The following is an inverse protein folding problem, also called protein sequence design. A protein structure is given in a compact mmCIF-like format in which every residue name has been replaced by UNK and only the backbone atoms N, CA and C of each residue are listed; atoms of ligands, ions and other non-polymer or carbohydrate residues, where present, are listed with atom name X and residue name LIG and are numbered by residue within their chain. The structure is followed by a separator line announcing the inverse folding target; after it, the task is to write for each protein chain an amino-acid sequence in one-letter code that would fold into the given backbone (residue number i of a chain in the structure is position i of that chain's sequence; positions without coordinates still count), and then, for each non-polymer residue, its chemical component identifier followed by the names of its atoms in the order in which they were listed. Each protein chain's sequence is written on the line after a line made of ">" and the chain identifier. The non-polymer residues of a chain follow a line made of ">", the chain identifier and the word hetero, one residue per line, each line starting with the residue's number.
data_IF_745347734009
#
_entry.id   IF_745347734009
#
_cell.length_a   1.000
_cell.length_b   1.000
_cell.length_c   1.000
_cell.angle_alpha   90.00
_cell.angle_beta   90.00
_cell.angle_gamma   90.00
#
_symmetry.space_group_name_H-M   'P 1'
#
loop_
_entity.id
_entity.type
_entity.pdbx_description
1 polymer ?
#
# COMPACT_ATOMS: atom_id res chain seq x y z
N UNK A 1 27.67 -13.01 10.02
CA UNK A 1 27.74 -13.49 9.17
C UNK A 1 25.85 -13.61 8.72
N UNK A 2 25.08 -13.80 9.37
CA UNK A 2 23.53 -13.30 8.64
C UNK A 2 23.51 -11.84 7.93
N UNK A 3 23.99 -10.91 9.52
CA UNK A 3 23.88 -9.61 9.04
C UNK A 3 25.02 -8.75 7.95
N UNK A 4 25.99 -9.55 7.83
CA UNK A 4 27.07 -9.19 6.88
C UNK A 4 26.35 -10.20 5.32
N UNK A 5 25.55 -10.70 5.18
CA UNK A 5 25.39 -11.48 3.94
C UNK A 5 24.06 -10.63 3.95
N UNK A 6 23.08 -10.28 4.21
CA UNK A 6 22.26 -9.75 4.29
C UNK A 6 22.03 -8.12 3.59
N UNK A 7 23.07 -7.91 4.53
CA UNK A 7 23.77 -6.46 3.53
C UNK A 7 24.94 -6.52 2.19
N UNK A 8 25.38 -7.49 2.46
CA UNK A 8 26.21 -8.07 0.87
C UNK A 8 24.82 -8.26 -0.41
N UNK A 9 23.78 -9.00 0.37
CA UNK A 9 22.80 -9.00 -0.93
C UNK A 9 22.06 -7.60 -1.10
N UNK A 10 22.61 -6.56 -0.53
CA UNK A 10 21.76 -5.31 -0.28
C UNK A 10 20.28 -5.74 0.00
N UNK A 11 19.83 -5.96 1.40
CA UNK A 11 18.47 -6.17 1.80
C UNK A 11 17.73 -7.04 0.81
N UNK A 12 18.29 -7.78 -0.13
CA UNK A 12 17.24 -8.39 -0.86
C UNK A 12 16.35 -9.47 -0.21
N UNK A 13 15.88 -9.58 0.57
CA UNK A 13 14.59 -10.31 1.76
C UNK A 13 15.71 -11.71 1.61
N UNK A 14 14.85 -12.92 2.64
CA UNK A 14 15.26 -14.12 2.85
C UNK A 14 16.03 -15.16 1.46
N UNK A 15 15.72 -15.07 0.59
CA UNK A 15 15.78 -16.32 -0.54
C UNK A 15 17.25 -15.56 -0.89
N UNK A 16 17.36 -14.21 -1.05
CA UNK A 16 18.78 -14.30 -1.50
C UNK A 16 19.72 -14.33 -0.48
N UNK A 17 19.30 -13.64 1.20
CA UNK A 17 20.62 -13.99 2.04
C UNK A 17 21.03 -15.17 2.33
N UNK A 18 19.71 -16.07 2.09
CA UNK A 18 20.09 -17.67 2.25
C UNK A 18 20.74 -18.25 1.24
N UNK A 19 20.71 -18.02 -0.11
CA UNK A 19 21.92 -18.65 -1.06
C UNK A 19 22.86 -17.98 -0.72
N UNK A 20 23.67 -16.95 -0.43
CA UNK A 20 24.52 -16.46 0.24
C UNK A 20 24.41 -17.17 1.20
N UNK A 21 24.36 -17.45 2.05
CA UNK A 21 25.14 -18.23 3.26
C UNK A 21 25.34 -19.65 3.32
N UNK A 22 24.36 -20.58 2.10
CA UNK A 22 24.35 -21.80 2.21
C UNK A 22 25.53 -21.91 0.94
N UNK A 23 26.38 -20.87 0.37
CA UNK A 23 27.45 -21.64 -0.36
C UNK A 23 28.69 -22.08 0.49
N UNK A 24 28.84 -21.41 1.93
CA UNK A 24 29.68 -21.56 2.90
C UNK A 24 29.53 -22.19 4.54
N UNK A 25 27.80 -22.46 4.67
CA UNK A 25 27.95 -22.24 5.58
C UNK A 25 26.64 -23.68 5.90
N UNK A 26 26.18 -24.72 6.65
CA UNK A 26 24.80 -25.30 6.51
C UNK A 26 24.88 -26.14 8.18
N UNK A 27 23.37 -25.75 8.28
CA UNK A 27 23.08 -26.21 9.95
C UNK A 27 21.55 -26.23 9.99
N UNK A 28 21.36 -27.01 11.09
CA UNK A 28 19.81 -27.73 10.68
C UNK A 28 18.76 -26.54 11.32
N UNK A 29 17.59 -25.96 10.25
CA UNK A 29 16.88 -24.94 10.24
C UNK A 29 17.33 -23.61 9.91
N UNK A 30 18.51 -23.72 8.91
CA UNK A 30 18.98 -21.99 8.74
C UNK A 30 18.07 -21.53 8.21
N UNK A 31 17.05 -22.29 7.24
CA UNK A 31 16.04 -21.42 6.32
C UNK A 31 15.01 -20.60 7.59
N UNK A 32 14.93 -21.00 8.47
CA UNK A 32 14.11 -20.79 9.27
C UNK A 32 14.73 -19.62 9.80
N UNK A 33 15.85 -19.67 10.35
CA UNK A 33 16.54 -18.98 11.39
C UNK A 33 16.66 -17.72 10.11
N UNK A 34 17.42 -17.48 9.51
CA UNK A 34 17.51 -16.51 8.13
C UNK A 34 16.07 -16.01 7.51
N UNK A 35 14.94 -16.21 7.66
CA UNK A 35 13.54 -15.76 7.70
C UNK A 35 13.61 -15.09 8.96
N UNK A 36 13.43 -15.50 10.51
CA UNK A 36 13.36 -14.63 11.57
C UNK A 36 14.07 -13.26 11.38
N UNK A 37 15.35 -13.43 11.28
CA UNK A 37 16.37 -12.41 10.94
C UNK A 37 16.03 -11.14 9.48
N UNK A 38 15.90 -11.76 8.81
CA UNK A 38 15.24 -11.03 7.69
C UNK A 38 14.26 -10.21 8.54
N UNK A 39 13.07 -10.84 8.52
CA UNK A 39 11.46 -10.23 8.78
C UNK A 39 12.01 -9.10 10.37
N UNK A 40 12.94 -9.43 10.85
CA UNK A 40 13.20 -8.44 12.08
C UNK A 40 14.51 -7.37 11.86
N UNK A 41 14.68 -7.26 10.69
CA UNK A 41 15.60 -6.73 10.05
C UNK A 41 14.75 -4.89 10.50
N UNK A 42 15.09 -3.79 10.77
CA UNK A 42 14.65 -2.36 11.20
C UNK A 42 14.65 -2.02 10.14
N UNK A 43 15.87 -2.15 8.95
CA UNK A 43 15.31 -0.86 7.60
C UNK A 43 14.86 -1.71 6.49
N UNK A 44 14.63 -2.71 6.52
CA UNK A 44 13.92 -4.22 5.25
C UNK A 44 12.41 -3.13 6.14
N UNK A 45 11.84 -3.63 7.50
CA UNK A 45 10.40 -2.86 7.92
C UNK A 45 10.18 -1.89 7.65
N UNK A 46 10.96 -0.52 7.73
CA UNK A 46 10.41 0.65 7.55
C UNK A 46 10.64 1.07 6.28
N UNK A 47 11.59 0.76 5.28
CA UNK A 47 11.57 1.05 3.57
C UNK A 47 11.07 -0.08 2.98
N UNK A 48 10.68 -1.43 3.65
CA UNK A 48 10.15 -2.15 2.88
C UNK A 48 8.83 -1.90 2.43
N UNK A 49 8.30 -2.18 1.16
CA UNK A 49 6.96 -2.57 0.77
C UNK A 49 5.75 -2.68 1.58
N UNK A 50 4.58 -2.11 2.18
CA UNK A 50 3.88 -2.02 2.64
C UNK A 50 3.09 -3.34 2.45
N UNK A 51 3.04 -4.46 2.89
CA UNK A 51 2.06 -5.32 2.33
C UNK A 51 0.80 -4.78 2.25
N UNK A 52 0.36 -4.18 1.19
CA UNK A 52 -1.16 -3.80 0.68
C UNK A 52 -2.25 -5.07 1.21
N UNK A 53 -2.13 -5.08 2.74
CA UNK A 53 -3.98 -5.59 3.15
C UNK A 53 -4.75 -4.44 2.46
N UNK A 54 -4.95 -4.55 1.18
CA UNK A 54 -5.90 -3.88 0.42
C UNK A 54 -7.45 -4.68 1.15
N UNK A 55 -7.29 -4.35 2.27
CA UNK A 55 -9.30 -4.42 2.59
C UNK A 55 -9.87 -3.73 2.15
N UNK A 56 -10.63 -4.05 0.45
CA UNK A 56 -11.82 -3.26 -0.02
C UNK A 56 -12.57 -3.37 1.05
N UNK A 57 -12.98 -2.41 2.02
CA UNK A 57 -14.12 -1.74 2.61
C UNK A 57 -15.14 -1.83 1.71
N UNK A 58 -15.99 -3.05 1.33
CA UNK A 58 -17.36 -2.95 0.58
C UNK A 58 -18.50 -2.41 1.42
N UNK A 59 -18.31 -1.78 1.55
CA UNK A 59 -19.46 -0.41 2.37
C UNK A 59 -21.13 -1.06 1.60
N UNK A 60 -21.70 -2.14 2.61
CA UNK A 60 -23.25 -2.19 2.76
C UNK A 60 -23.95 -1.32 2.19
N UNK A 61 -24.37 -1.41 1.13
CA UNK A 61 -25.99 -1.06 0.57
C UNK A 61 -26.48 -0.87 1.62
N UNK A 62 -26.62 0.01 2.41
CA UNK A 62 -27.99 0.38 3.59
C UNK A 62 -29.06 0.51 2.77
N UNK A 63 -29.88 0.18 2.59
CA UNK A 63 -31.41 -0.24 2.01
C UNK A 63 -32.24 1.12 3.11
N UNK A 64 -32.23 2.51 2.02
CA UNK A 64 -33.02 3.58 2.16
C UNK A 64 -32.56 4.47 3.04
N UNK A 65 -31.09 4.83 2.46
CA UNK A 65 -30.29 6.37 3.27
C UNK A 65 -29.91 6.50 1.58
N UNK A 66 -30.74 8.18 1.57
CA UNK A 66 -29.94 8.92 0.69
C UNK A 66 -28.69 9.26 0.97
N UNK A 67 -27.33 8.66 0.96
CA UNK A 67 -25.92 9.25 1.13
C UNK A 67 -25.95 10.01 -0.32
N UNK A 68 -24.75 10.79 0.03
CA UNK A 68 -24.22 11.47 -1.31
C UNK A 68 -22.67 11.81 -0.91
N UNK A 69 -22.06 11.16 -1.92
CA UNK A 69 -20.98 11.36 -1.98
C UNK A 69 -20.27 12.48 -2.93
N UNK A 70 -19.55 13.36 -1.60
CA UNK A 70 -19.20 14.91 -2.28
C UNK A 70 -18.00 15.00 -2.36
N UNK A 71 -16.97 15.61 -3.61
CA UNK A 71 -15.98 15.61 -3.89
C UNK A 71 -15.45 17.12 -4.90
N UNK A 72 -14.65 17.69 -4.47
CA UNK A 72 -13.96 18.73 -5.29
C UNK A 72 -12.84 18.26 -6.31
N UNK A 73 -13.07 18.50 -7.66
CA UNK A 73 -12.22 18.12 -8.59
C UNK A 73 -11.94 19.81 -9.10
N UNK A 74 -10.54 19.75 -9.21
CA UNK A 74 -9.53 20.80 -9.78
C UNK A 74 -8.99 20.96 -10.64
N UNK A 75 -9.48 21.72 -11.68
CA UNK A 75 -9.59 21.92 -13.24
C UNK A 75 -8.68 22.97 -13.52
N UNK A 76 -8.20 23.55 -14.98
CA UNK A 76 -7.90 24.72 -15.06
C UNK A 76 -8.69 25.69 -15.32
N UNK A 77 -8.05 26.92 -14.69
CA UNK A 77 -9.27 28.32 -14.67
C UNK A 77 -10.06 28.22 -15.82
N UNK A 78 -11.51 28.49 -16.08
CA UNK A 78 -12.14 28.81 -16.45
C UNK A 78 -12.92 29.57 -16.45
N UNK A 79 -13.43 30.97 -17.28
CA UNK A 79 -14.26 31.61 -16.44
C UNK A 79 -14.13 32.40 -14.53
N UNK A 80 -13.22 32.40 -14.33
CA UNK A 80 -12.98 32.57 -13.06
C UNK A 80 -13.59 31.59 -12.16
N UNK A 81 -13.96 30.53 -12.64
CA UNK A 81 -13.88 29.32 -11.59
C UNK A 81 -12.37 28.21 -12.13
N UNK A 82 -12.06 27.50 -10.59
CA UNK A 82 -11.23 26.50 -10.61
C UNK A 82 -11.80 24.83 -10.16
N UNK A 83 -12.67 25.45 -9.86
CA UNK A 83 -13.35 23.83 -8.97
C UNK A 83 -14.21 23.04 -9.63
N UNK A 84 -14.72 21.83 -9.63
CA UNK A 84 -16.46 21.70 -9.71
C UNK A 84 -16.43 20.58 -8.39
N UNK A 85 -17.80 21.41 -8.10
CA UNK A 85 -18.44 20.36 -6.75
C UNK A 85 -19.08 19.05 -7.58
N UNK A 86 -18.66 17.80 -7.07
CA UNK A 86 -19.54 17.07 -7.58
C UNK A 86 -19.95 16.05 -6.31
N UNK A 87 -21.61 16.08 -6.58
CA UNK A 87 -22.22 15.29 -5.46
C UNK A 87 -23.01 13.96 -6.56
N UNK A 88 -22.72 12.70 -5.82
CA UNK A 88 -22.89 11.37 -6.58
C UNK A 88 -23.72 11.03 -5.62
N UNK A 89 -25.32 10.90 -5.71
CA UNK A 89 -26.04 9.90 -5.40
C UNK A 89 -25.51 8.59 -5.20
N UNK A 90 -25.19 7.64 -3.83
CA UNK A 90 -24.27 6.36 -3.39
C UNK A 90 -25.27 5.79 -3.97
N UNK A 91 -27.09 5.56 -3.80
CA UNK A 91 -27.88 4.94 -3.73
C UNK A 91 -27.95 4.71 -5.38
N UNK A 92 -28.92 6.01 -6.50
CA UNK A 92 -29.03 5.77 -7.79
C UNK A 92 -27.81 5.93 -9.04
N UNK A 93 -26.27 6.65 -8.03
CA UNK A 93 -26.11 6.59 -8.96
C UNK A 93 -26.33 8.46 -9.77
N UNK A 94 -27.01 8.90 -9.83
CA UNK A 94 -27.35 10.27 -10.46
C UNK A 94 -26.31 11.66 -9.47
N UNK A 95 -25.62 12.03 -10.78
CA UNK A 95 -24.51 12.93 -10.67
C UNK A 95 -25.07 14.38 -10.72
N UNK A 96 -24.87 15.45 -9.65
CA UNK A 96 -24.95 16.96 -10.01
C UNK A 96 -23.60 17.58 -9.71
N UNK A 97 -23.05 18.34 -10.75
CA UNK A 97 -21.68 19.49 -10.73
C UNK A 97 -22.29 20.70 -11.19
N UNK A 98 -21.27 21.07 -10.10
CA UNK A 98 -21.20 22.70 -9.80
C UNK A 98 -20.07 23.17 -9.91
N UNK A 99 -19.60 24.04 -11.12
CA UNK A 99 -18.45 25.20 -11.07
C UNK A 99 -18.61 26.22 -9.84
N UNK A 100 -17.29 25.82 -8.79
CA UNK A 100 -17.33 26.75 -7.84
C UNK A 100 -15.83 27.71 -8.04
N UNK A 101 -15.40 28.74 -7.34
CA UNK A 101 -14.27 29.51 -7.11
C UNK A 101 -13.10 28.24 -6.68
#
# INVERSE_FOLDING_TARGET
>A
LMKDAHVAVGHRGREATFQLLAQQFRWPGMYRDVAKFVAACLPCQRDGPLEATTTYWSRPLRPIVKEWAIDFVVLPAAQGKRYILDARCTFSGSVEAVPTR
#
